data_IF_905607704832
#
_entry.id   IF_905607704832
#
_cell.length_a   1.000
_cell.length_b   1.000
_cell.length_c   1.000
_cell.angle_alpha   90.00
_cell.angle_beta   90.00
_cell.angle_gamma   90.00
#
_symmetry.space_group_name_H-M   'P 1'
#
loop_
_entity.id
_entity.type
_entity.pdbx_description
1 polymer ?
#
# COMPACT_ATOMS: atom_id res chain seq x y z
N UNK A 1 -21.68 45.32 -10.61
CA UNK A 1 -21.26 43.87 -9.93
C UNK A 1 -21.09 42.60 -10.57
N UNK A 2 -21.62 43.04 -11.72
CA UNK A 2 -21.54 41.49 -13.21
C UNK A 2 -20.05 41.28 -13.22
N UNK A 3 -19.28 42.30 -13.48
CA UNK A 3 -17.62 42.22 -14.11
C UNK A 3 -17.09 42.06 -12.87
N UNK A 4 -16.95 42.18 -11.31
CA UNK A 4 -16.52 41.37 -10.82
C UNK A 4 -16.63 39.90 -10.28
N UNK A 5 -17.73 39.71 -10.60
CA UNK A 5 -18.07 38.10 -10.45
C UNK A 5 -17.77 37.57 -11.32
N UNK A 6 -17.71 38.11 -12.89
CA UNK A 6 -16.78 37.50 -14.21
C UNK A 6 -15.47 37.34 -13.69
N UNK A 7 -14.86 38.29 -12.92
CA UNK A 7 -13.56 38.00 -12.80
C UNK A 7 -13.35 36.93 -11.64
N UNK A 8 -14.04 36.81 -10.81
CA UNK A 8 -14.13 35.78 -9.86
C UNK A 8 -14.16 34.40 -9.85
N UNK A 9 -15.35 34.31 -10.99
CA UNK A 9 -15.36 33.20 -11.77
C UNK A 9 -14.39 32.64 -12.72
N UNK A 10 -13.97 33.47 -13.80
CA UNK A 10 -12.50 33.16 -14.49
C UNK A 10 -11.37 32.94 -13.68
N UNK A 11 -11.01 33.53 -12.64
CA UNK A 11 -10.01 33.30 -11.66
C UNK A 11 -10.16 31.67 -10.87
N UNK A 12 -11.03 31.44 -10.49
CA UNK A 12 -11.76 30.43 -9.53
C UNK A 12 -11.56 28.68 -10.29
N UNK A 13 -12.23 29.24 -12.13
CA UNK A 13 -12.01 28.14 -13.30
C UNK A 13 -10.73 28.18 -13.65
N UNK A 14 -9.70 28.86 -13.52
CA UNK A 14 -8.16 28.87 -13.80
C UNK A 14 -7.41 28.73 -12.92
N UNK A 15 -7.98 28.33 -11.68
CA UNK A 15 -7.17 27.70 -10.72
C UNK A 15 -7.77 25.91 -10.63
N UNK A 16 -8.97 25.54 -11.32
CA UNK A 16 -9.41 24.33 -11.33
C UNK A 16 -8.46 23.49 -12.36
N UNK A 17 -8.14 24.22 -13.32
CA UNK A 17 -7.09 23.92 -14.64
C UNK A 17 -5.66 23.22 -14.34
N UNK A 18 -5.31 23.87 -12.94
CA UNK A 18 -4.07 23.39 -12.38
C UNK A 18 -3.63 22.53 -12.08
N UNK A 19 -4.77 21.57 -11.78
CA UNK A 19 -4.58 19.98 -11.06
C UNK A 19 -4.45 18.86 -11.98
N UNK A 20 -3.89 18.91 -13.26
CA UNK A 20 -3.62 17.91 -14.44
C UNK A 20 -2.15 17.64 -14.39
N UNK A 21 -1.73 18.26 -13.64
CA UNK A 21 0.16 18.03 -13.26
C UNK A 21 0.21 16.42 -12.74
N UNK A 22 0.07 15.46 -13.69
CA UNK A 22 0.61 14.29 -13.70
C UNK A 22 1.55 13.96 -14.51
N UNK A 23 2.81 13.18 -14.25
CA UNK A 23 3.43 12.75 -15.39
C UNK A 23 3.42 11.36 -16.16
N UNK A 24 3.40 11.10 -16.60
CA UNK A 24 2.84 9.76 -17.51
C UNK A 24 4.16 8.88 -18.31
N UNK A 25 3.93 7.83 -17.31
CA UNK A 25 5.55 6.86 -17.68
C UNK A 25 5.95 6.54 -19.20
N UNK A 26 4.48 6.69 -19.98
CA UNK A 26 5.27 6.42 -21.27
C UNK A 26 5.60 7.90 -22.21
N UNK A 27 5.51 8.70 -21.45
CA UNK A 27 6.15 9.88 -21.39
C UNK A 27 7.57 9.73 -21.11
N UNK A 28 7.94 9.51 -20.29
CA UNK A 28 9.36 9.50 -19.47
C UNK A 28 10.35 8.82 -20.50
N UNK A 29 11.69 8.91 -20.88
CA UNK A 29 12.74 8.41 -21.50
C UNK A 29 13.19 7.56 -20.35
N UNK A 30 13.93 6.11 -20.81
CA UNK A 30 14.55 5.45 -20.01
C UNK A 30 16.15 5.54 -20.29
N UNK A 31 16.65 6.72 -19.83
CA UNK A 31 17.83 6.88 -19.98
C UNK A 31 18.88 6.10 -18.78
N UNK A 32 18.34 5.82 -17.95
CA UNK A 32 19.44 5.38 -16.53
C UNK A 32 19.47 4.04 -16.96
N UNK A 33 20.27 3.58 -16.46
CA UNK A 33 21.06 1.99 -16.13
C UNK A 33 20.87 1.62 -14.74
N UNK A 34 20.06 0.31 -14.72
CA UNK A 34 19.94 -0.12 -13.28
C UNK A 34 20.44 -1.31 -13.06
N UNK A 35 21.05 -1.83 -12.42
CA UNK A 35 21.82 -3.18 -12.43
C UNK A 35 21.64 -3.24 -10.13
N UNK A 36 20.93 -4.93 -10.24
CA UNK A 36 21.22 -5.49 -8.68
C UNK A 36 21.55 -6.77 -8.43
N UNK A 37 22.02 -6.10 -7.18
CA UNK A 37 23.21 -7.88 -6.95
C UNK A 37 21.75 -9.30 -7.15
N UNK A 38 20.83 -8.96 -6.87
CA UNK A 38 19.85 -10.44 -6.89
C UNK A 38 20.24 -11.09 -8.46
N UNK A 39 19.98 -12.63 -8.34
CA UNK A 39 19.95 -13.05 -9.64
C UNK A 39 18.36 -13.36 -10.15
N UNK A 40 18.03 -13.70 -11.01
CA UNK A 40 17.01 -14.15 -11.89
C UNK A 40 16.72 -15.11 -11.04
N UNK A 41 15.22 -15.17 -10.51
CA UNK A 41 14.54 -16.38 -9.97
C UNK A 41 15.27 -16.70 -8.31
N UNK A 42 15.91 -15.72 -7.69
CA UNK A 42 16.16 -15.58 -6.34
C UNK A 42 15.07 -15.11 -5.24
N UNK A 43 15.03 -15.49 -4.40
CA UNK A 43 14.20 -15.43 -3.49
C UNK A 43 14.98 -14.75 -2.15
N UNK A 44 14.81 -13.38 -1.83
CA UNK A 44 14.84 -13.33 -0.27
C UNK A 44 14.03 -13.17 0.56
N UNK A 45 14.92 -13.25 1.67
CA UNK A 45 13.92 -12.69 3.25
C UNK A 45 14.11 -11.29 3.52
N UNK A 46 12.58 -11.15 3.65
CA UNK A 46 12.54 -9.42 4.52
C UNK A 46 12.98 -9.32 5.17
N UNK A 47 13.71 -8.32 6.14
CA UNK A 47 14.32 -7.72 7.24
C UNK A 47 15.41 -8.65 7.89
N UNK A 48 16.05 -9.24 7.06
CA UNK A 48 17.39 -10.28 6.83
C UNK A 48 18.32 -10.39 5.58
N UNK A 49 17.48 -10.32 4.51
CA UNK A 49 18.71 -9.66 3.40
C UNK A 49 18.84 -8.79 2.52
N UNK A 50 20.03 -8.31 2.48
CA UNK A 50 20.27 -6.74 1.79
C UNK A 50 20.23 -6.91 0.31
N UNK A 51 19.83 -6.13 -0.53
CA UNK A 51 19.86 -5.83 -1.90
C UNK A 51 21.41 -5.01 -2.61
N UNK A 52 22.06 -5.16 -2.87
CA UNK A 52 22.47 -3.95 -3.58
C UNK A 52 22.20 -3.50 -5.16
N UNK A 53 21.94 -2.04 -5.31
CA UNK A 53 21.56 -1.43 -6.30
C UNK A 53 22.49 -0.32 -6.81
N UNK A 54 22.81 -0.66 -8.03
CA UNK A 54 23.68 0.64 -8.83
C UNK A 54 23.14 0.92 -9.74
N UNK A 55 22.67 2.57 -10.16
CA UNK A 55 22.58 2.90 -11.29
C UNK A 55 23.08 4.32 -11.73
N UNK A 56 23.31 4.37 -13.01
CA UNK A 56 23.88 5.65 -13.40
C UNK A 56 23.63 5.77 -14.84
N UNK A 57 23.68 6.77 -15.57
CA UNK A 57 23.03 7.91 -17.06
C UNK A 57 23.90 6.82 -17.83
N UNK A 58 22.98 5.96 -18.90
CA UNK A 58 23.88 5.37 -19.79
C UNK A 58 24.63 6.28 -20.94
N UNK A 59 26.01 6.00 -21.18
CA UNK A 59 27.02 7.03 -21.90
C UNK A 59 26.48 6.77 -23.21
N UNK A 60 26.11 6.35 -23.84
CA UNK A 60 25.46 5.88 -25.15
C UNK A 60 24.30 7.55 -25.50
N UNK A 61 23.83 8.06 -24.48
CA UNK A 61 23.31 9.60 -24.66
C UNK A 61 24.53 10.59 -24.51
N UNK A 62 24.03 11.76 -25.50
CA UNK A 62 24.69 13.03 -25.61
C UNK A 62 24.93 14.16 -24.25
N UNK A 63 26.41 14.54 -23.72
CA UNK A 63 26.30 15.14 -22.77
C UNK A 63 25.54 16.01 -22.40
N UNK A 64 24.60 16.18 -20.98
CA UNK A 64 23.71 17.13 -20.69
C UNK A 64 22.03 16.38 -20.81
N UNK A 65 22.07 15.41 -21.55
CA UNK A 65 20.24 14.78 -21.35
C UNK A 65 20.00 14.57 -19.59
N UNK A 66 21.24 14.79 -18.80
CA UNK A 66 20.88 14.49 -17.63
C UNK A 66 20.80 16.04 -16.60
N UNK A 67 20.68 17.31 -17.73
CA UNK A 67 20.70 18.09 -16.88
C UNK A 67 19.80 18.83 -16.09
N UNK A 68 18.22 18.33 -16.30
CA UNK A 68 17.01 18.17 -15.51
C UNK A 68 17.26 17.56 -13.97
N UNK A 69 18.32 16.59 -13.94
CA UNK A 69 18.20 15.56 -13.65
C UNK A 69 19.01 16.20 -11.69
N UNK A 70 18.19 16.41 -10.60
CA UNK A 70 18.21 16.68 -9.56
C UNK A 70 18.01 15.72 -8.22
N UNK A 71 17.52 14.48 -7.94
CA UNK A 71 16.94 13.46 -7.37
C UNK A 71 16.84 12.12 -7.76
N UNK A 72 17.51 11.12 -7.28
CA UNK A 72 17.19 9.61 -7.91
C UNK A 72 16.83 9.42 -6.83
N UNK A 73 15.30 8.70 -7.32
CA UNK A 73 14.62 7.45 -6.22
C UNK A 73 14.45 6.69 -6.85
N UNK A 74 15.02 5.66 -6.17
CA UNK A 74 15.14 3.95 -6.14
C UNK A 74 13.72 3.23 -5.76
N UNK A 75 12.84 2.84 -6.31
CA UNK A 75 11.96 1.90 -5.85
C UNK A 75 11.88 0.33 -6.33
N UNK A 76 11.35 -0.24 -5.49
CA UNK A 76 10.76 -2.02 -6.21
C UNK A 76 9.57 -1.98 -6.12
N UNK A 77 9.31 -2.50 -7.57
CA UNK A 77 8.24 -2.37 -8.03
C UNK A 77 7.99 -4.34 -8.50
N UNK A 78 6.48 -4.32 -8.02
CA UNK A 78 6.03 -5.26 -8.70
C UNK A 78 5.74 -6.16 -10.07
N UNK A 79 6.23 -7.07 -10.04
CA UNK A 79 5.99 -7.92 -11.46
C UNK A 79 5.07 -8.29 -12.08
N UNK A 80 4.56 -8.33 -13.18
CA UNK A 80 3.18 -8.72 -13.83
C UNK A 80 2.64 -9.99 -12.99
N UNK A 81 3.57 -11.13 -12.83
CA UNK A 81 2.62 -12.25 -11.91
C UNK A 81 2.29 -11.83 -10.72
N UNK A 82 2.95 -10.98 -9.95
CA UNK A 82 2.61 -10.71 -8.68
C UNK A 82 1.71 -9.47 -8.73
N UNK A 83 1.13 -8.97 -9.56
CA UNK A 83 0.00 -7.91 -9.89
C UNK A 83 -1.35 -8.82 -10.12
N UNK A 84 -1.35 -9.97 -10.80
CA UNK A 84 -2.92 -10.52 -11.32
C UNK A 84 -3.90 -10.80 -9.79
N UNK A 85 -5.03 -10.32 -10.12
CA UNK A 85 -6.14 -9.70 -9.51
C UNK A 85 -5.70 -9.27 -8.00
N UNK A 86 -4.58 -8.29 -7.99
CA UNK A 86 -4.45 -7.54 -7.25
C UNK A 86 -4.50 -6.23 -7.34
N UNK A 87 -5.61 -5.54 -7.37
CA UNK A 87 -5.64 -4.07 -7.99
C UNK A 87 -5.17 -3.06 -7.29
N UNK A 88 -4.31 -3.33 -6.38
CA UNK A 88 -3.63 -2.33 -5.06
C UNK A 88 -1.91 -2.58 -5.81
N UNK A 89 -1.91 -3.48 -6.53
CA UNK A 89 -0.31 -3.37 -7.30
C UNK A 89 -0.25 -3.01 -8.93
N UNK A 90 -1.68 -2.67 -9.09
CA UNK A 90 -1.85 -2.40 -10.80
C UNK A 90 -0.80 -1.06 -11.45
N UNK A 91 -0.13 -1.71 -12.52
CA UNK A 91 0.24 -0.35 -12.97
C UNK A 91 -0.94 0.22 -13.93
N UNK A 92 -0.16 1.68 -13.99
CA UNK A 92 -1.34 2.62 -14.49
C UNK A 92 -0.29 3.75 -15.13
N UNK A 93 -0.65 4.21 -16.20
CA UNK A 93 0.29 5.21 -16.91
C UNK A 93 0.80 6.33 -16.48
N UNK A 94 -0.61 6.93 -15.84
CA UNK A 94 -0.41 7.68 -15.09
C UNK A 94 0.41 7.85 -13.71
N UNK A 95 1.43 8.32 -13.56
CA UNK A 95 2.53 8.08 -12.19
C UNK A 95 2.07 8.26 -10.12
N UNK A 96 1.10 9.44 -10.46
CA UNK A 96 0.67 9.41 -9.13
C UNK A 96 -0.96 8.45 -8.96
N UNK A 97 -0.99 7.84 -9.95
CA UNK A 97 -1.93 6.40 -9.64
C UNK A 97 -1.59 5.47 -9.77
N UNK A 98 -0.09 5.65 -10.30
CA UNK A 98 0.72 4.16 -10.70
C UNK A 98 0.94 3.45 -8.84
N UNK A 99 0.24 1.81 -9.08
CA UNK A 99 0.96 1.53 -8.15
C UNK A 99 2.13 0.08 -7.73
N UNK A 100 2.77 0.23 -9.09
CA UNK A 100 3.27 -0.53 -9.26
C UNK A 100 4.74 -0.51 -8.21
N UNK A 101 4.68 0.50 -7.89
CA UNK A 101 6.39 1.11 -7.36
C UNK A 101 6.27 1.79 -6.47
N UNK A 102 5.28 1.23 -5.04
CA UNK A 102 5.11 1.33 -4.00
C UNK A 102 6.08 1.59 -3.05
N UNK A 103 7.37 0.87 -2.95
CA UNK A 103 8.17 0.05 -2.21
C UNK A 103 9.72 1.35 -2.39
N UNK A 104 9.97 2.62 -1.30
CA UNK A 104 10.78 3.23 -1.74
C UNK A 104 12.76 2.90 -1.21
N UNK A 105 13.41 2.53 -1.88
CA UNK A 105 14.71 1.41 -1.89
C UNK A 105 15.49 2.63 -1.10
N UNK A 106 15.73 4.17 -1.77
CA UNK A 106 16.47 4.85 -1.64
C UNK A 106 16.32 6.14 -2.12
N UNK A 107 16.45 7.30 -1.88
CA UNK A 107 16.32 8.65 -2.39
C UNK A 107 17.36 9.68 -2.04
N UNK A 108 18.06 9.94 -3.31
CA UNK A 108 19.87 10.73 -3.32
C UNK A 108 20.25 11.85 -3.97
N UNK A 109 20.62 13.04 -3.80
CA UNK A 109 21.05 13.57 -5.51
C UNK A 109 21.39 12.91 -6.34
N UNK A 110 21.38 13.79 -7.50
CA UNK A 110 22.20 12.64 -8.35
C UNK A 110 23.47 12.91 -8.32
N UNK A 111 23.84 12.28 -8.69
CA UNK A 111 25.08 11.64 -9.33
C UNK A 111 25.42 11.46 -10.96
N UNK A 112 26.32 11.08 -11.66
CA UNK A 112 26.03 10.75 -13.11
C UNK A 112 26.87 9.72 -12.82
N UNK A 113 27.58 8.68 -11.98
CA UNK A 113 28.16 7.37 -11.90
C UNK A 113 28.66 7.39 -10.81
N UNK A 114 29.09 6.66 -10.35
CA UNK A 114 29.10 5.46 -9.36
C UNK A 114 28.06 5.70 -7.87
N UNK A 115 27.17 5.49 -8.36
CA UNK A 115 25.84 5.26 -7.49
C UNK A 115 25.46 3.80 -7.02
N UNK A 116 25.84 3.89 -5.97
CA UNK A 116 25.94 2.32 -5.44
C UNK A 116 25.20 2.66 -3.85
N UNK A 117 24.20 1.48 -3.58
CA UNK A 117 22.98 1.66 -2.06
C UNK A 117 23.27 -0.14 -1.82
N UNK A 118 23.50 -0.42 -0.70
CA UNK A 118 23.03 -1.94 -0.14
C UNK A 118 21.69 -0.67 0.72
N UNK A 119 20.71 -1.85 0.59
CA UNK A 119 19.31 -1.70 1.16
C UNK A 119 19.05 -2.67 1.86
N UNK A 120 18.71 -3.15 3.28
CA UNK A 120 18.44 -4.25 3.78
C UNK A 120 16.45 -4.21 3.73
N UNK A 121 16.12 -4.97 3.10
CA UNK A 121 14.68 -5.11 2.77
C UNK A 121 14.45 -5.16 4.21
N UNK A 122 13.17 -4.41 3.82
CA UNK A 122 12.18 -3.70 5.24
C UNK A 122 11.42 -5.23 5.34
N UNK A 123 11.05 -5.41 6.80
CA UNK A 123 10.00 -6.36 6.97
C UNK A 123 8.77 -6.20 6.52
N UNK A 124 8.18 -5.32 6.20
CA UNK A 124 6.74 -4.39 5.60
C UNK A 124 6.61 -4.78 4.11
N UNK A 125 7.72 -5.49 3.62
CA UNK A 125 7.58 -5.41 1.96
C UNK A 125 6.79 -7.30 2.11
N UNK A 126 5.96 -6.94 1.16
CA UNK A 126 5.01 -8.40 1.41
C UNK A 126 5.77 -9.00 0.25
N UNK A 127 5.00 -10.79 0.66
CA UNK A 127 5.86 -12.02 0.10
C UNK A 127 5.35 -11.61 -1.52
N UNK A 128 6.29 -11.37 -2.76
CA UNK A 128 6.00 -10.86 -4.16
C UNK A 128 7.36 -11.05 -4.93
N UNK A 129 7.12 -11.45 -6.17
CA UNK A 129 8.31 -10.92 -7.20
C UNK A 129 8.50 -9.72 -7.47
N UNK A 130 9.57 -8.94 -7.50
CA UNK A 130 9.94 -7.43 -7.81
C UNK A 130 10.95 -7.49 -8.97
N UNK A 131 10.93 -6.33 -9.41
CA UNK A 131 12.33 -5.56 -10.36
C UNK A 131 12.18 -4.26 -9.47
N UNK A 132 13.55 -3.92 -9.67
CA UNK A 132 14.02 -2.58 -9.56
C UNK A 132 13.40 -1.60 -10.34
N UNK A 133 13.31 -0.11 -10.30
CA UNK A 133 13.51 0.76 -11.29
C UNK A 133 13.56 2.49 -10.30
N UNK A 134 14.60 3.01 -11.15
CA UNK A 134 15.26 4.30 -10.76
C UNK A 134 14.48 5.26 -11.40
N UNK A 135 14.06 6.50 -10.79
CA UNK A 135 13.47 7.91 -11.38
C UNK A 135 14.28 8.53 -11.20
N UNK A 136 14.66 9.40 -12.01
CA UNK A 136 14.87 11.08 -11.70
C UNK A 136 14.41 11.90 -11.91
N UNK A 137 14.37 12.60 -10.95
CA UNK A 137 13.48 14.03 -10.31
C UNK A 137 13.83 15.38 -10.52
N UNK A 138 13.19 15.84 -11.57
CA UNK A 138 13.90 17.41 -11.33
C UNK A 138 13.41 18.47 -9.60
N UNK A 139 13.66 19.59 -10.36
CA UNK A 139 13.91 21.01 -8.78
C UNK A 139 12.54 20.36 -7.80
N UNK A 140 11.68 20.52 -9.16
CA UNK A 140 10.15 20.44 -8.84
C UNK A 140 9.35 18.97 -8.60
N UNK A 141 10.28 18.25 -8.12
CA UNK A 141 10.26 16.60 -8.00
C UNK A 141 9.21 16.06 -8.83
N UNK A 142 9.41 16.23 -10.51
CA UNK A 142 8.49 15.43 -10.66
C UNK A 142 9.24 14.38 -11.84
N UNK A 143 8.63 13.18 -12.34
CA UNK A 143 9.19 12.25 -12.72
C UNK A 143 10.17 12.52 -13.99
N UNK A 144 10.87 13.03 -14.55
CA UNK A 144 11.53 13.47 -16.17
C UNK A 144 12.19 12.25 -16.65
N UNK A 145 12.71 11.16 -16.35
CA UNK A 145 13.62 9.95 -16.65
C UNK A 145 13.50 8.84 -15.64
N UNK A 146 13.85 7.85 -16.47
CA UNK A 146 13.60 6.15 -15.38
C UNK A 146 14.83 5.47 -15.59
N UNK A 147 14.77 4.07 -15.25
CA UNK A 147 15.59 2.80 -15.33
C UNK A 147 15.31 1.97 -15.06
N UNK A 148 15.24 0.56 -15.37
CA UNK A 148 14.58 -0.66 -14.51
C UNK A 148 15.74 -1.88 -15.13
N UNK A 149 15.74 -2.46 -14.12
CA UNK A 149 16.32 -3.91 -14.37
C UNK A 149 16.12 -4.95 -15.20
N UNK A 150 15.06 -4.58 -15.89
CA UNK A 150 14.02 -5.58 -16.52
C UNK A 150 13.82 -4.45 -17.84
N UNK A 151 13.20 -6.54 -18.78
CA UNK A 151 13.38 -5.66 -20.03
C UNK A 151 11.57 -4.48 -20.00
N UNK A 152 11.21 -4.37 -20.96
CA UNK A 152 10.13 -3.64 -21.37
C UNK A 152 8.40 -4.55 -21.04
N UNK A 153 9.00 -5.88 -21.37
CA UNK A 153 7.45 -6.64 -20.87
C UNK A 153 7.53 -7.01 -19.65
N UNK A 154 8.94 -6.57 -18.72
CA UNK A 154 9.52 -6.77 -17.02
C UNK A 154 9.21 -8.57 -16.99
N UNK A 155 9.63 -9.33 -18.17
CA UNK A 155 10.25 -10.81 -17.63
C UNK A 155 10.78 -11.06 -17.64
N UNK A 156 12.35 -10.34 -17.65
CA UNK A 156 13.32 -10.85 -17.22
C UNK A 156 14.58 -9.90 -15.87
N UNK A 157 15.47 -10.56 -14.77
CA UNK A 157 15.89 -10.20 -13.87
C UNK A 157 14.75 -9.65 -12.80
N UNK A 158 13.74 -10.80 -12.78
CA UNK A 158 12.78 -10.41 -11.83
C UNK A 158 13.92 -11.41 -10.31
N UNK A 159 13.42 -11.33 -9.10
CA UNK A 159 13.39 -11.98 -8.15
C UNK A 159 12.03 -12.31 -6.90
N UNK A 160 12.43 -12.73 -5.88
CA UNK A 160 11.40 -13.19 -5.01
C UNK A 160 11.92 -12.54 -3.75
N UNK A 161 11.27 -11.83 -2.97
CA UNK A 161 10.64 -11.60 -2.09
C UNK A 161 9.86 -12.30 -0.99
N UNK A 162 10.52 -13.22 0.20
CA UNK A 162 9.55 -13.24 0.88
C UNK A 162 9.35 -13.12 2.71
N UNK A 163 8.43 -12.27 2.81
CA UNK A 163 8.01 -11.62 4.19
C UNK A 163 8.36 -12.73 5.23
N UNK A 164 9.17 -12.26 6.02
CA UNK A 164 8.37 -12.62 7.17
C UNK A 164 7.47 -12.99 7.88
N UNK A 165 6.35 -13.74 7.67
CA UNK A 165 5.35 -14.08 8.40
C UNK A 165 5.32 -13.44 9.55
N UNK A 166 5.02 -12.58 10.12
CA UNK A 166 5.14 -11.70 11.55
C UNK A 166 3.65 -12.44 11.71
N UNK A 167 3.53 -13.61 12.12
CA UNK A 167 2.21 -13.80 13.28
C UNK A 167 2.18 -12.78 13.85
N UNK A 168 2.19 -11.06 14.12
CA UNK A 168 2.14 -10.21 15.43
C UNK A 168 1.53 -10.69 16.56
N UNK A 169 2.53 -10.90 17.33
CA UNK A 169 2.47 -11.31 18.90
C UNK A 169 0.93 -10.20 19.19
N UNK A 170 0.69 -9.59 18.73
CA UNK A 170 -0.51 -8.79 19.40
C UNK A 170 -1.96 -9.65 18.54
N UNK A 171 -1.52 -9.51 17.28
CA UNK A 171 -2.95 -10.49 16.36
C UNK A 171 -3.44 -11.73 17.39
N UNK A 172 -1.85 -12.14 17.78
CA UNK A 172 -2.37 -14.26 18.74
C UNK A 172 -2.90 -13.57 19.76
N UNK A 173 -2.40 -12.79 20.37
CA UNK A 173 -3.15 -12.17 22.03
C UNK A 173 -4.09 -11.88 21.73
N UNK A 174 -4.60 -10.98 21.06
CA UNK A 174 -6.23 -10.69 20.61
C UNK A 174 -6.97 -11.66 20.55
N UNK A 175 -6.68 -12.63 19.62
CA UNK A 175 -6.98 -13.45 19.46
C UNK A 175 -7.75 -14.59 20.36
N UNK A 176 -6.39 -14.76 21.56
CA UNK A 176 -6.77 -15.37 23.10
C UNK A 176 -7.77 -14.68 23.70
N UNK A 177 -7.50 -13.40 23.68
CA UNK A 177 -8.49 -12.41 24.50
C UNK A 177 -10.13 -12.37 24.24
N UNK A 178 -10.58 -12.36 22.61
CA UNK A 178 -11.42 -12.42 22.18
C UNK A 178 -12.02 -13.96 22.43
N UNK A 179 -11.44 -14.59 22.09
CA UNK A 179 -11.94 -16.28 22.29
C UNK A 179 -12.52 -16.51 23.99
N UNK A 180 -11.42 -16.41 24.64
CA UNK A 180 -11.68 -16.20 25.78
C UNK A 180 -13.12 -15.45 26.65
N UNK A 181 -12.98 -14.13 25.81
CA UNK A 181 -14.81 -13.17 26.32
C UNK A 181 -15.91 -13.99 25.75
N UNK A 182 -15.59 -14.48 24.89
CA UNK A 182 -16.73 -15.37 24.06
C UNK A 182 -16.99 -16.22 25.21
N UNK A 183 -16.22 -17.14 25.63
CA UNK A 183 -16.98 -18.67 26.44
C UNK A 183 -17.11 -17.87 27.65
N UNK A 184 -16.21 -16.90 27.92
CA UNK A 184 -16.92 -16.01 29.48
C UNK A 184 -18.40 -15.38 29.51
N UNK A 185 -18.51 -14.43 28.63
CA UNK A 185 -20.12 -14.65 28.07
C UNK A 185 -21.09 -15.04 27.69
N UNK A 186 -20.50 -16.18 27.55
CA UNK A 186 -22.06 -17.20 27.17
C UNK A 186 -21.81 -18.06 28.71
N UNK A 187 -20.92 -18.21 29.53
CA UNK A 187 -21.29 -19.14 30.45
C UNK A 187 -21.59 -17.72 31.76
N UNK A 188 -21.53 -16.76 31.71
CA UNK A 188 -21.95 -15.63 32.47
C UNK A 188 -24.07 -15.23 31.98
N UNK A 189 -24.56 -15.66 31.07
CA UNK A 189 -25.20 -15.85 30.26
C UNK A 189 -26.66 -17.09 31.04
N UNK A 190 -26.00 -18.26 30.72
CA UNK A 190 -26.11 -18.90 31.64
C UNK A 190 -26.45 -19.06 32.56
N UNK A 191 -25.23 -18.54 33.71
CA UNK A 191 -25.37 -18.81 35.39
C UNK A 191 -26.50 -17.40 35.32
N UNK A 192 -26.50 -16.06 34.88
CA UNK A 192 -28.06 -15.54 35.26
C UNK A 192 -29.07 -16.06 34.93
N UNK A 193 -29.11 -16.94 33.45
CA UNK A 193 -30.77 -17.47 33.30
C UNK A 193 -30.99 -18.40 34.27
N UNK A 194 -29.92 -19.17 34.84
CA UNK A 194 -30.13 -20.53 35.97
C UNK A 194 -30.59 -19.71 37.16
N UNK A 195 -30.06 -18.67 37.69
CA UNK A 195 -30.08 -17.98 38.72
C UNK A 195 -31.73 -17.14 38.51
N UNK A 196 -32.11 -16.67 37.88
CA UNK A 196 -33.66 -16.10 37.05
C UNK A 196 -34.84 -16.96 37.34
N UNK A 197 -34.18 -18.71 37.02
CA UNK A 197 -35.10 -19.69 36.95
C UNK A 197 -35.41 -20.24 38.50
N UNK A 198 -34.54 -19.76 39.22
CA UNK A 198 -34.48 -20.51 40.89
C UNK A 198 -35.29 -19.04 41.62
N UNK A 199 -35.26 -18.10 41.22
CA UNK A 199 -36.44 -16.64 41.69
C UNK A 199 -37.41 -16.79 40.87
N UNK A 200 -37.86 -17.65 40.13
CA UNK A 200 -39.36 -17.34 39.67
C UNK A 200 -40.30 -18.76 40.67
N UNK A 201 -39.90 -19.28 41.62
CA UNK A 201 -40.50 -20.26 42.49
C UNK A 201 -40.96 -19.80 43.26
N UNK A 202 -40.65 -17.97 43.39
CA UNK A 202 -41.63 -16.76 44.73
C UNK A 202 -42.02 -15.91 43.84
N UNK A 203 -42.16 -15.58 42.87
CA UNK A 203 -42.69 -14.20 42.32
C UNK A 203 -43.50 -14.20 40.99
N UNK A 204 -44.68 -14.05 40.79
CA UNK A 204 -45.60 -14.13 39.96
C UNK A 204 -45.03 -13.37 38.79
N UNK A 205 -45.28 -13.62 37.57
CA UNK A 205 -44.77 -12.91 36.25
C UNK A 205 -45.71 -11.81 36.17
N UNK A 206 -44.81 -11.13 36.10
CA UNK A 206 -44.83 -9.33 36.05
C UNK A 206 -43.82 -8.97 34.83
N UNK A 207 -43.79 -9.43 33.66
CA UNK A 207 -43.96 -8.74 31.80
C UNK A 207 -43.91 -7.74 32.36
N UNK A 208 -42.47 -6.72 32.53
CA UNK A 208 -42.40 -5.52 32.21
C UNK A 208 -41.26 -5.26 30.93
N UNK A 209 -42.11 -5.27 29.90
CA UNK A 209 -41.59 -4.95 28.37
C UNK A 209 -40.63 -3.49 28.87
N UNK A 210 -39.54 -3.35 29.42
CA UNK A 210 -38.96 -2.00 29.25
C UNK A 210 -38.14 -1.61 28.18
N UNK A 211 -39.15 -1.30 27.12
CA UNK A 211 -38.35 -0.42 25.94
C UNK A 211 -36.77 -0.03 26.48
N UNK A 212 -35.93 -0.57 26.04
CA UNK A 212 -34.52 0.47 25.75
C UNK A 212 -34.42 1.32 24.68
N UNK A 213 -34.97 2.93 25.09
CA UNK A 213 -34.08 3.78 24.73
C UNK A 213 -32.96 4.38 24.47
N UNK A 214 -32.61 4.40 23.30
CA UNK A 214 -31.06 5.09 23.27
C UNK A 214 -30.17 5.49 24.19
N UNK A 215 -29.10 5.06 24.27
CA UNK A 215 -27.55 5.84 25.17
C UNK A 215 -26.72 5.58 23.32
N UNK A 216 -26.90 6.70 22.67
CA UNK A 216 -26.11 7.17 21.52
C UNK A 216 -24.02 7.10 22.12
N UNK A 217 -23.61 6.00 21.25
CA UNK A 217 -22.46 6.67 21.09
C UNK A 217 -22.24 7.10 19.98
N UNK A 218 -21.97 8.85 20.09
CA UNK A 218 -22.11 9.42 18.73
C UNK A 218 -20.36 9.03 18.55
N UNK A 219 -20.59 8.27 17.22
CA UNK A 219 -19.97 8.82 15.81
C UNK A 219 -20.53 8.32 14.67
N UNK A 220 -21.26 9.27 14.06
CA UNK A 220 -21.87 9.43 13.08
C UNK A 220 -20.60 9.33 11.64
N UNK A 221 -20.66 8.58 10.37
CA UNK A 221 -22.04 8.61 9.80
C UNK A 221 -21.55 7.43 9.33
N UNK A 222 -22.02 6.31 8.56
CA UNK A 222 -23.15 5.19 7.57
C UNK A 222 -21.54 4.65 7.05
N UNK A 223 -21.71 3.40 7.21
CA UNK A 223 -22.30 2.49 5.63
C UNK A 223 -22.72 1.21 6.53
N UNK A 224 -23.92 0.94 5.95
CA UNK A 224 -24.12 -0.78 6.19
C UNK A 224 -22.92 -1.77 6.63
N UNK A 225 -23.54 -2.63 6.97
CA UNK A 225 -22.96 -3.99 6.85
C UNK A 225 -24.05 -5.37 6.40
N UNK A 226 -24.77 -5.28 5.41
CA UNK A 226 -24.77 -7.14 5.31
C UNK A 226 -24.56 -7.93 6.05
N UNK A 227 -25.18 -8.88 6.27
CA UNK A 227 -25.11 -9.90 7.00
C UNK A 227 -25.13 -11.24 6.02
N UNK A 228 -23.66 -11.26 5.37
CA UNK A 228 -23.10 -12.34 4.60
C UNK A 228 -22.96 -13.62 5.28
N UNK A 229 -23.37 -14.66 5.31
CA UNK A 229 -23.49 -16.26 5.59
C UNK A 229 -21.92 -16.43 4.65
N UNK A 230 -21.37 -17.13 5.84
CA UNK A 230 -19.87 -18.01 5.66
C UNK A 230 -20.35 -19.47 5.67
N UNK A 231 -20.79 -19.83 5.12
CA UNK A 231 -21.15 -21.38 4.72
C UNK A 231 -20.37 -22.28 4.58
N UNK A 232 -19.57 -22.72 5.72
CA UNK A 232 -18.04 -23.59 5.26
C UNK A 232 -18.49 -25.04 4.87
N UNK A 233 -18.64 -25.08 3.75
CA UNK A 233 -18.77 -26.36 3.23
C UNK A 233 -18.12 -26.84 1.87
N UNK A 234 -17.11 -27.25 1.84
CA UNK A 234 -16.11 -27.84 0.98
C UNK A 234 -14.62 -28.39 0.90
N UNK A 235 -13.91 -29.49 1.01
CA UNK A 235 -14.29 -30.58 -0.20
C UNK A 235 -14.08 -31.79 0.91
#
# INVERSE_FOLDING_TARGET
MATRAFLLTSLLLSCLLQICSGAYFSSLQRTLIVTASPKAGEVLKSGEDKITVTWGLNQSYPAGTDSAYKTVKVKLCYAPISQVDRAWRKTVDHLTKDKTCQHKIVSQPYKASNNSVEWTIEKDVPTATYFIRAYAYDAEDQEVAYGQTTDAHKTTNLFGIEAITGRHASLDIAAVCFSAFSVVSLCGFFWVEKRKSRVANYVSVTMMTRSYNEVMWGCGEDVSVVYLFWDCRRE
#
